data_IF_217157278892
#
_entry.id   IF_217157278892
#
_cell.length_a   1.000
_cell.length_b   1.000
_cell.length_c   1.000
_cell.angle_alpha   90.00
_cell.angle_beta   90.00
_cell.angle_gamma   90.00
#
_symmetry.space_group_name_H-M   'P 1'
#
loop_
_entity.id
_entity.type
_entity.pdbx_description
1 polymer ?
#
# COMPACT_ATOMS: atom_id res chain seq x y z
N UNK A 1 -18.98 -2.33 4.65
CA UNK A 1 -19.19 -1.71 3.83
C UNK A 1 -20.62 -1.31 3.00
N UNK A 2 -21.44 -1.80 2.82
CA UNK A 2 -22.95 -1.44 2.61
C UNK A 2 -23.91 -0.06 2.95
N UNK A 3 -23.79 -0.17 4.53
CA UNK A 3 -23.95 0.99 5.12
C UNK A 3 -23.23 2.43 4.42
N UNK A 4 -22.38 2.48 4.39
CA UNK A 4 -21.00 3.78 3.68
C UNK A 4 -21.23 3.94 2.50
N UNK A 5 -22.32 3.24 1.37
CA UNK A 5 -22.39 3.31 -0.02
C UNK A 5 -23.21 4.59 -0.44
N UNK A 6 -22.46 5.43 -1.26
CA UNK A 6 -23.05 7.01 -1.68
C UNK A 6 -22.63 7.60 -0.93
N UNK A 7 -21.72 7.62 0.64
CA UNK A 7 -21.27 9.04 0.96
C UNK A 7 -19.52 8.87 1.12
N UNK A 8 -18.97 7.82 -0.03
CA UNK A 8 -17.48 7.59 -0.15
C UNK A 8 -17.07 7.98 -1.60
N UNK A 9 -16.43 9.15 -1.98
CA UNK A 9 -16.28 9.32 -3.33
C UNK A 9 -14.92 8.42 -3.80
N UNK A 10 -13.92 8.60 -2.71
CA UNK A 10 -12.85 8.39 -3.04
C UNK A 10 -12.36 6.72 -2.04
N UNK A 11 -11.85 6.16 -2.39
CA UNK A 11 -11.49 5.10 -1.50
C UNK A 11 -9.12 5.18 -1.80
N UNK A 12 -9.05 5.28 -0.04
CA UNK A 12 -7.39 5.12 -0.17
C UNK A 12 -7.06 3.94 0.76
N UNK A 13 -7.46 2.80 0.38
CA UNK A 13 -6.82 1.47 1.52
C UNK A 13 -5.36 1.41 1.54
N UNK A 14 -4.53 0.93 2.42
CA UNK A 14 -3.51 0.37 2.58
C UNK A 14 -3.82 -1.16 2.56
N UNK A 15 -3.27 -1.61 1.44
CA UNK A 15 -3.27 -3.40 1.06
C UNK A 15 -1.56 -3.45 1.47
N UNK A 16 -1.87 -4.22 2.79
CA UNK A 16 -0.14 -4.39 3.62
C UNK A 16 0.15 -5.85 3.57
N UNK A 17 -1.21 -6.55 3.57
CA UNK A 17 -0.47 -8.73 3.79
C UNK A 17 -1.58 -9.36 2.78
N UNK A 18 -1.24 -10.24 2.30
CA UNK A 18 -1.51 -11.59 1.70
C UNK A 18 -1.19 -12.51 2.56
N UNK A 19 -0.69 -12.34 3.80
CA UNK A 19 -0.02 -13.82 4.85
C UNK A 19 -0.60 -13.62 6.16
N UNK A 20 -1.26 -14.29 6.63
CA UNK A 20 -2.22 -14.17 8.03
C UNK A 20 -1.36 -14.37 9.39
N UNK A 21 -0.23 -15.01 8.59
CA UNK A 21 0.75 -15.38 9.85
C UNK A 21 1.63 -13.74 10.56
N UNK A 22 2.02 -13.14 8.69
CA UNK A 22 2.11 -11.64 8.72
C UNK A 22 1.59 -10.60 9.29
N UNK A 23 0.57 -10.58 8.93
CA UNK A 23 -0.93 -9.59 9.57
C UNK A 23 -1.13 -9.79 11.34
N UNK A 24 -1.10 -11.37 11.22
CA UNK A 24 -1.43 -11.92 12.74
C UNK A 24 -0.05 -10.85 13.42
N UNK A 25 1.32 -10.70 13.03
CA UNK A 25 2.41 -11.03 13.81
C UNK A 25 2.86 -9.44 14.02
N UNK A 26 2.23 -8.68 12.56
CA UNK A 26 2.62 -7.05 12.24
C UNK A 26 1.57 -6.20 12.54
N UNK A 27 0.43 -6.72 12.27
CA UNK A 27 -0.87 -5.70 13.12
C UNK A 27 -1.96 -6.66 14.16
N UNK A 28 -1.96 -7.39 14.26
CA UNK A 28 -2.52 -8.30 15.30
C UNK A 28 -4.07 -8.73 14.41
N UNK A 29 -4.08 -8.66 13.09
CA UNK A 29 -5.18 -8.53 12.05
C UNK A 29 -4.70 -10.16 11.49
N UNK A 30 -5.46 -11.23 12.14
CA UNK A 30 -5.07 -12.92 11.60
C UNK A 30 -6.25 -12.54 10.55
N UNK A 31 -7.36 -12.36 10.30
CA UNK A 31 -8.45 -12.48 9.12
C UNK A 31 -7.87 -11.30 8.45
N UNK A 32 -7.03 -10.39 8.09
CA UNK A 32 -6.56 -9.42 7.61
C UNK A 32 -6.72 -10.17 5.97
N UNK A 33 -5.82 -11.37 5.48
CA UNK A 33 -5.34 -11.41 4.24
C UNK A 33 -6.91 -12.24 3.97
N UNK A 34 -7.80 -12.98 4.66
CA UNK A 34 -9.27 -13.40 4.38
C UNK A 34 -10.45 -12.20 3.92
N UNK A 35 -10.15 -11.26 4.28
CA UNK A 35 -11.63 -10.34 4.54
C UNK A 35 -10.50 -9.43 3.61
N UNK A 36 -9.84 -8.81 3.15
CA UNK A 36 -9.44 -7.95 2.49
C UNK A 36 -9.30 -7.75 0.76
N UNK A 37 -9.64 -9.40 0.33
CA UNK A 37 -9.80 -9.45 -1.11
C UNK A 37 -11.36 -9.05 -1.57
N UNK A 38 -12.27 -9.54 -0.56
CA UNK A 38 -13.63 -9.37 -0.67
C UNK A 38 -13.60 -7.51 -0.26
N UNK A 39 -13.20 -6.78 0.56
CA UNK A 39 -13.31 -5.71 0.46
C UNK A 39 -12.86 -4.81 -0.08
N UNK A 40 -11.77 -4.81 -0.82
CA UNK A 40 -11.17 -4.28 -2.17
C UNK A 40 -12.48 -3.96 -3.48
N UNK A 41 -12.93 -5.20 -3.57
CA UNK A 41 -14.14 -5.52 -4.66
C UNK A 41 -15.31 -4.81 -4.47
N UNK A 42 -15.55 -4.86 -2.95
CA UNK A 42 -17.00 -4.11 -2.99
C UNK A 42 -16.64 -2.78 -2.62
N UNK A 43 -15.43 -1.78 -2.22
CA UNK A 43 -14.76 -0.82 -2.30
C UNK A 43 -14.98 -0.31 -3.86
N UNK A 44 -14.61 -1.08 -4.74
CA UNK A 44 -14.45 -0.66 -5.85
C UNK A 44 -15.77 -0.77 -7.09
N UNK A 45 -16.56 -1.59 -6.32
CA UNK A 45 -17.92 -1.54 -7.14
C UNK A 45 -19.03 -0.65 -6.78
N UNK A 46 -18.06 0.05 -5.24
CA UNK A 46 -19.18 1.29 -4.71
C UNK A 46 -18.46 2.99 -5.49
N UNK A 47 -17.29 2.99 -5.72
CA UNK A 47 -17.06 4.31 -6.67
C UNK A 47 -16.30 4.01 -8.04
N UNK A 48 -15.93 2.52 -8.44
CA UNK A 48 -15.55 2.45 -9.62
C UNK A 48 -13.75 2.56 -9.76
N UNK A 49 -13.17 2.99 -10.89
CA UNK A 49 -11.93 3.14 -11.20
C UNK A 49 -11.78 4.45 -11.01
N UNK A 50 -10.45 5.07 -10.73
CA UNK A 50 -10.27 6.49 -10.20
C UNK A 50 -10.63 7.02 -11.57
N UNK A 51 -11.04 8.36 -11.15
CA UNK A 51 -12.02 9.58 -11.79
C UNK A 51 -10.80 10.68 -11.99
N UNK A 52 -10.19 11.64 -12.60
CA UNK A 52 -10.07 12.65 -12.32
C UNK A 52 -10.38 13.81 -13.02
N UNK A 53 -10.45 14.92 -12.76
CA UNK A 53 -11.58 16.09 -13.22
C UNK A 53 -10.51 16.64 -14.11
N UNK A 54 -10.56 17.73 -14.61
CA UNK A 54 -9.83 18.53 -16.08
C UNK A 54 -8.60 19.16 -15.05
N UNK A 55 -8.33 18.97 -13.82
CA UNK A 55 -7.24 19.73 -13.12
C UNK A 55 -6.54 18.54 -12.98
N UNK A 56 -6.54 17.49 -13.22
CA UNK A 56 -5.92 16.26 -12.83
C UNK A 56 -5.99 15.92 -11.06
N UNK A 57 -7.56 16.39 -10.62
CA UNK A 57 -7.63 15.91 -9.03
C UNK A 57 -8.59 15.24 -9.26
N UNK A 58 -8.60 13.68 -8.31
CA UNK A 58 -8.93 12.95 -7.98
C UNK A 58 -10.67 13.42 -7.42
N UNK A 59 -11.50 12.82 -8.15
CA UNK A 59 -12.92 13.46 -7.87
C UNK A 59 -13.67 11.97 -7.31
N UNK A 60 -13.59 11.08 -8.32
CA UNK A 60 -13.71 9.52 -7.53
C UNK A 60 -13.02 8.55 -8.05
N UNK A 61 -13.61 7.05 -6.90
CA UNK A 61 -12.90 5.97 -7.14
C UNK A 61 -11.72 5.30 -6.67
N UNK A 62 -11.44 4.77 -7.15
CA UNK A 62 -10.33 3.31 -5.97
C UNK A 62 -9.01 3.56 -6.50
N UNK A 63 -7.83 4.48 -5.25
CA UNK A 63 -6.39 4.16 -5.54
C UNK A 63 -5.98 2.81 -3.90
N UNK A 64 -5.17 1.89 -4.55
CA UNK A 64 -4.39 1.29 -3.33
C UNK A 64 -3.00 1.66 -3.08
N UNK A 65 -2.97 1.45 -1.42
CA UNK A 65 -1.47 1.87 -1.68
C UNK A 65 -1.38 0.54 -0.77
N UNK A 66 0.36 0.31 -1.57
CA UNK A 66 1.07 -0.69 -0.69
C UNK A 66 2.39 -0.50 -0.63
N UNK A 67 2.63 -0.62 1.00
CA UNK A 67 4.04 -0.33 1.22
C UNK A 67 5.31 -1.63 1.22
N UNK A 68 5.63 -1.38 0.62
CA UNK A 68 6.84 -2.41 0.36
C UNK A 68 7.84 -2.89 1.76
N UNK A 69 7.42 -3.88 2.44
CA UNK A 69 8.46 -4.51 3.67
C UNK A 69 9.61 -5.15 3.44
N UNK A 70 10.81 -4.49 3.56
CA UNK A 70 11.61 -5.20 3.36
C UNK A 70 11.60 -6.83 4.57
N UNK A 71 12.30 -7.85 3.16
CA UNK A 71 12.15 -8.93 4.07
C UNK A 71 11.30 -10.18 3.44
N UNK A 72 10.34 -8.96 2.88
CA UNK A 72 8.48 -9.43 3.08
C UNK A 72 8.28 -9.12 1.28
N UNK A 73 8.95 -9.30 0.76
CA UNK A 73 8.70 -8.99 -1.15
C UNK A 73 7.71 -10.34 -1.83
N UNK A 74 7.52 -11.51 -1.06
CA UNK A 74 6.78 -12.60 -1.57
C UNK A 74 4.93 -12.33 -1.19
N UNK A 75 5.07 -11.47 -0.09
CA UNK A 75 4.00 -11.19 0.65
C UNK A 75 3.69 -9.81 -0.38
N UNK A 76 4.45 -8.77 -0.70
CA UNK A 76 4.52 -7.61 -2.14
C UNK A 76 3.73 -8.35 -3.04
N UNK A 77 4.17 -9.09 -3.65
CA UNK A 77 4.05 -9.79 -4.25
C UNK A 77 2.41 -10.33 -5.26
N UNK A 78 2.22 -11.18 -4.06
CA UNK A 78 0.69 -11.85 -3.25
C UNK A 78 -0.22 -10.58 -3.54
N UNK A 79 0.36 -9.23 -2.82
CA UNK A 79 -0.75 -8.56 -3.12
C UNK A 79 -0.90 -7.43 -4.21
N UNK A 80 0.05 -7.57 -4.69
CA UNK A 80 -0.02 -7.09 -6.58
C UNK A 80 -0.49 -7.88 -7.41
N UNK A 81 -0.01 -9.24 -7.18
CA UNK A 81 -1.14 -10.38 -7.68
C UNK A 81 -2.93 -10.14 -7.48
N UNK A 82 -2.87 -10.02 -6.64
CA UNK A 82 -4.53 -9.96 -5.75
C UNK A 82 -4.89 -8.63 -6.35
N UNK A 83 -4.11 -7.69 -6.13
CA UNK A 83 -4.84 -6.26 -7.56
C UNK A 83 -4.98 -6.50 -9.05
N UNK A 84 -4.35 -7.17 -9.29
CA UNK A 84 -4.30 -7.28 -11.20
C UNK A 84 -5.22 -8.44 -11.07
N UNK A 85 -5.71 -9.54 -10.53
CA UNK A 85 -6.53 -10.18 -10.75
C UNK A 85 -7.73 -9.46 -10.63
N UNK A 86 -8.15 -8.64 -9.55
CA UNK A 86 -9.62 -7.77 -9.39
C UNK A 86 -9.12 -6.90 -10.73
N UNK A 87 -8.57 -6.48 -11.23
CA UNK A 87 -8.61 -5.60 -12.78
C UNK A 87 -6.78 -4.59 -12.70
N UNK A 88 -6.28 -5.41 -13.66
CA UNK A 88 -4.89 -4.24 -13.92
C UNK A 88 -5.11 -3.07 -14.36
N UNK A 89 -6.52 -2.52 -13.97
CA UNK A 89 -6.49 -1.49 -14.52
C UNK A 89 -6.16 0.31 -13.16
N UNK A 90 -6.78 -1.40 -11.82
CA UNK A 90 -6.54 -0.64 -10.48
C UNK A 90 -5.70 0.23 -9.86
N UNK A 91 -5.58 1.45 -9.97
CA UNK A 91 -4.41 2.71 -9.46
C UNK A 91 -3.57 1.65 -7.83
N UNK A 92 -2.54 1.73 -8.59
CA UNK A 92 -1.85 1.87 -7.10
C UNK A 92 -0.78 2.19 -6.54
N UNK A 93 -0.47 2.99 -5.42
CA UNK A 93 0.75 3.45 -4.91
C UNK A 93 1.85 2.00 -4.24
N UNK A 94 2.70 2.30 -5.28
CA UNK A 94 3.89 0.79 -4.60
C UNK A 94 5.02 2.27 -3.71
N UNK A 95 4.84 1.98 -2.71
CA UNK A 95 5.72 3.21 -1.44
C UNK A 95 6.89 2.59 -1.14
N UNK A 96 8.06 2.65 -1.08
CA UNK A 96 9.53 2.55 -0.45
C UNK A 96 9.77 2.99 0.58
N UNK A 97 8.37 3.88 1.12
CA UNK A 97 8.56 4.56 2.53
C UNK A 97 8.57 3.69 3.62
N UNK A 98 9.26 2.77 4.03
CA UNK A 98 9.88 1.77 5.22
C UNK A 98 10.61 2.32 5.77
N UNK A 99 10.70 2.85 6.65
CA UNK A 99 11.23 3.78 7.90
C UNK A 99 11.40 2.44 9.27
N UNK A 100 12.41 1.42 10.05
CA UNK A 100 12.05 0.75 11.09
C UNK A 100 12.26 2.08 12.16
N UNK A 101 11.01 1.95 12.70
CA UNK A 101 10.49 3.32 14.13
C UNK A 101 10.32 1.66 15.54
N UNK A 102 10.52 2.67 16.20
CA UNK A 102 10.18 1.91 18.10
C UNK A 102 10.35 0.54 17.49
N UNK A 103 9.53 -0.19 18.12
CA UNK A 103 9.30 -1.51 18.09
C UNK A 103 9.96 -2.62 16.77
N UNK A 104 9.85 -1.58 15.67
CA UNK A 104 10.65 -2.12 14.75
C UNK A 104 12.21 -2.66 14.54
N UNK A 105 12.61 -1.73 15.71
CA UNK A 105 14.05 -2.02 15.65
C UNK A 105 14.52 -2.76 16.31
N UNK A 106 13.85 -3.85 17.40
CA UNK A 106 13.93 -4.87 17.83
C UNK A 106 13.53 -6.45 16.51
N UNK A 107 12.84 -5.88 15.74
CA UNK A 107 12.71 -7.45 14.84
C UNK A 107 13.26 -7.47 13.51
N UNK A 108 14.59 -8.42 14.11
CA UNK A 108 15.20 -8.49 13.12
C UNK A 108 15.04 -8.12 11.02
N UNK A 109 13.93 -9.15 11.21
CA UNK A 109 12.99 -8.68 9.67
C UNK A 109 13.35 -7.33 9.45
N UNK A 110 12.19 -6.75 10.02
CA UNK A 110 12.13 -5.22 9.52
C UNK A 110 12.96 -4.34 10.49
N UNK A 111 13.81 -4.68 10.98
CA UNK A 111 14.96 -3.81 11.54
C UNK A 111 16.18 -3.26 10.46
N UNK A 112 15.55 -3.10 9.20
CA UNK A 112 15.97 -3.13 7.62
C UNK A 112 15.36 -2.11 6.67
N UNK A 113 16.03 -1.42 6.23
CA UNK A 113 15.58 -0.87 4.97
C UNK A 113 15.69 -1.00 3.45
N UNK A 114 14.38 -0.98 2.94
CA UNK A 114 14.03 -1.36 1.94
C UNK A 114 15.71 -1.22 0.51
N UNK A 115 16.15 -2.09 0.09
CA UNK A 115 17.25 -1.67 -0.75
C UNK A 115 16.52 -1.46 -2.36
N UNK A 116 17.27 -0.76 -3.22
CA UNK A 116 17.24 -0.35 -4.30
C UNK A 116 17.05 -1.89 -5.35
N UNK A 117 17.38 -2.88 -5.38
CA UNK A 117 17.08 -4.02 -6.37
C UNK A 117 16.21 -4.43 -5.71
N UNK A 118 15.15 -5.15 -4.18
CA UNK A 118 14.28 -5.31 -3.89
C UNK A 118 13.12 -4.40 -4.25
N UNK A 119 13.30 -2.99 -4.40
CA UNK A 119 12.49 -1.99 -4.83
C UNK A 119 11.78 -2.35 -6.08
N UNK A 120 13.51 -2.60 -7.20
CA UNK A 120 12.92 -2.10 -8.21
C UNK A 120 12.35 -3.42 -9.08
N UNK A 121 12.83 -4.58 -8.10
CA UNK A 121 12.38 -5.76 -8.38
C UNK A 121 10.72 -6.09 -8.38
N UNK A 122 10.09 -5.38 -6.94
CA UNK A 122 8.52 -5.10 -7.15
C UNK A 122 7.59 -4.45 -8.09
N UNK A 123 8.97 -3.53 -8.35
CA UNK A 123 8.23 -2.59 -9.73
C UNK A 123 7.80 -3.24 -11.25
N UNK A 124 8.71 -4.01 -11.64
CA UNK A 124 9.02 -4.96 -12.82
C UNK A 124 7.92 -6.14 -12.62
N UNK A 125 8.17 -6.51 -11.12
CA UNK A 125 6.47 -7.40 -11.24
C UNK A 125 5.56 -6.94 -11.31
N UNK A 126 4.99 -5.96 -10.63
CA UNK A 126 3.91 -5.01 -10.96
C UNK A 126 3.41 -4.66 -12.36
N UNK A 127 4.90 -4.64 -13.36
CA UNK A 127 4.76 -4.13 -14.52
C UNK A 127 4.69 -5.37 -15.65
N UNK A 128 4.95 -6.83 -14.98
CA UNK A 128 4.80 -7.95 -15.70
C UNK A 128 2.81 -8.77 -15.63
N UNK A 129 2.49 -7.60 -14.11
CA UNK A 129 1.12 -8.06 -13.80
C UNK A 129 0.22 -7.15 -14.86
N UNK A 130 0.58 -6.24 -15.47
CA UNK A 130 0.21 -5.69 -16.36
C UNK A 130 -0.72 -4.64 -15.54
N UNK A 131 -0.10 -3.83 -14.46
CA UNK A 131 -0.58 -3.07 -13.53
C UNK A 131 0.27 -1.56 -13.85
N UNK A 132 -0.41 -1.00 -14.86
CA UNK A 132 -0.14 0.48 -15.69
C UNK A 132 0.13 1.61 -14.63
N UNK A 133 -1.22 1.48 -13.96
CA UNK A 133 -1.68 2.87 -13.67
C UNK A 133 -1.24 2.69 -11.91
N UNK A 134 0.79 2.45 -11.78
CA UNK A 134 1.26 2.53 -10.54
C UNK A 134 1.82 4.52 -10.28
N UNK A 135 1.48 4.38 -9.36
CA UNK A 135 2.93 5.56 -8.29
C UNK A 135 3.48 4.96 -7.65
N UNK A 136 5.12 5.44 -8.23
CA UNK A 136 6.29 5.01 -7.95
C UNK A 136 7.25 6.26 -7.20
N UNK A 137 7.42 5.62 -5.75
CA UNK A 137 7.98 6.85 -5.51
C UNK A 137 9.60 6.29 -5.41
N UNK A 138 10.53 7.42 -5.29
CA UNK A 138 11.95 7.23 -4.62
C UNK A 138 12.26 6.89 -3.65
N UNK A 139 13.39 6.20 -3.54
CA UNK A 139 14.32 5.70 -2.07
C UNK A 139 14.32 7.10 -0.97
N UNK A 140 14.44 8.08 -1.81
CA UNK A 140 14.73 8.99 -0.46
C UNK A 140 13.12 9.78 0.24
N UNK A 141 12.25 8.95 -0.93
CA UNK A 141 10.87 9.24 0.66
C UNK A 141 11.05 8.41 1.67
N UNK A 142 12.35 7.37 2.40
CA UNK A 142 12.59 6.62 3.46
C UNK A 142 12.93 7.55 4.45
N UNK A 143 13.58 8.89 4.19
CA UNK A 143 14.07 9.87 4.75
C UNK A 143 13.25 10.75 4.89
N UNK A 144 12.14 10.93 3.98
CA UNK A 144 11.55 12.12 4.38
C UNK A 144 9.99 12.19 4.86
N UNK A 145 9.80 13.09 5.35
CA UNK A 145 8.24 13.61 6.55
C UNK A 145 8.30 12.02 7.33
N UNK A 146 8.76 12.07 7.94
CA UNK A 146 9.51 11.39 9.35
C UNK A 146 9.20 12.23 10.49
N UNK A 147 7.94 12.36 11.21
CA UNK A 147 7.70 13.62 12.20
C UNK A 147 8.73 12.98 13.44
N UNK A 148 9.67 13.83 13.85
CA UNK A 148 10.58 13.96 14.97
C UNK A 148 9.16 14.16 16.69
N UNK A 149 8.81 12.82 17.13
CA UNK A 149 8.28 13.13 18.06
C UNK A 149 8.81 13.78 19.74
N UNK A 150 10.30 13.76 19.56
CA UNK A 150 10.57 14.45 20.61
C UNK A 150 11.00 16.01 20.64
N UNK A 151 11.14 16.74 19.16
CA UNK A 151 10.75 17.56 18.61
C UNK A 151 8.98 18.52 19.09
N UNK A 152 9.18 19.83 20.11
CA UNK A 152 7.86 20.37 20.32
C UNK A 152 7.18 20.54 18.76
N UNK A 153 7.80 20.95 17.70
CA UNK A 153 7.18 20.88 16.54
C UNK A 153 7.46 19.37 15.69
N UNK A 154 6.80 18.40 15.71
CA UNK A 154 6.91 17.30 15.21
C UNK A 154 7.20 17.22 13.89
N UNK A 155 5.91 18.10 13.20
CA UNK A 155 6.54 18.02 11.66
C UNK A 155 6.96 19.47 11.42
N UNK A 156 7.75 20.14 11.58
CA UNK A 156 8.48 20.80 10.59
C UNK A 156 9.34 20.13 9.94
N UNK A 157 9.36 19.82 8.70
CA UNK A 157 9.96 19.54 7.33
C UNK A 157 10.93 20.69 6.81
#
# INVERSE_FOLDING_TARGET
>A
MRKIRGLVDIYLPDLKYLDSVLSRKFSAAADYAEVVPAVLREMLDQVGMLELNEDDIAVRGLLVRHLVLPGYLENSKACLRLLAEISPDIPVSIMSQYSPQYKAGGMPELNQRLTKEAYDEIIDYALDLGLENAFIQTLESQDACLPDFDQERPFSF
#
